data_IF_344339009431
#
_entry.id   IF_344339009431
#
_cell.length_a   1.000
_cell.length_b   1.000
_cell.length_c   1.000
_cell.angle_alpha   90.00
_cell.angle_beta   90.00
_cell.angle_gamma   90.00
#
_symmetry.space_group_name_H-M   'P 1'
#
loop_
_entity.id
_entity.type
_entity.pdbx_description
1 polymer ?
#
# COMPACT_ATOMS: atom_id res chain seq x y z
N UNK A 1 -22.15 -24.75 15.30
CA UNK A 1 -21.09 -23.99 15.38
C UNK A 1 -20.05 -24.05 14.64
N UNK A 2 -20.32 -23.97 12.87
CA UNK A 2 -19.37 -24.72 12.06
C UNK A 2 -18.01 -23.53 12.47
N UNK A 3 -16.75 -24.30 12.74
CA UNK A 3 -15.29 -24.09 13.05
C UNK A 3 -14.87 -23.13 11.71
N UNK A 4 -14.81 -21.98 11.72
CA UNK A 4 -14.08 -21.82 10.69
C UNK A 4 -12.84 -22.02 10.09
N UNK A 5 -13.12 -23.38 9.48
CA UNK A 5 -11.60 -23.71 8.80
C UNK A 5 -10.82 -22.36 8.39
N UNK A 6 -9.51 -22.69 8.87
CA UNK A 6 -8.35 -21.25 8.09
C UNK A 6 -8.07 -21.68 6.97
N UNK A 7 -8.65 -20.73 6.09
CA UNK A 7 -8.04 -20.89 4.94
C UNK A 7 -6.80 -21.24 4.55
N UNK A 8 -6.44 -22.04 3.84
CA UNK A 8 -5.32 -21.67 3.17
C UNK A 8 -4.45 -20.41 2.44
N UNK A 9 -3.44 -19.92 2.98
CA UNK A 9 -3.20 -18.41 2.10
C UNK A 9 -1.82 -19.03 0.84
N UNK A 10 -1.73 -18.55 0.13
CA UNK A 10 -0.58 -18.68 -1.24
C UNK A 10 -0.05 -17.68 -0.87
N UNK A 11 1.51 -17.17 -1.57
CA UNK A 11 2.07 -16.27 -2.06
C UNK A 11 2.29 -16.39 -3.28
N UNK A 12 2.53 -15.30 -4.42
CA UNK A 12 2.23 -15.33 -5.54
C UNK A 12 2.91 -13.53 -5.84
N UNK A 13 4.13 -13.48 -6.12
CA UNK A 13 4.85 -12.21 -6.51
C UNK A 13 4.89 -11.60 -5.38
N UNK A 14 4.67 -12.00 -3.98
CA UNK A 14 5.31 -11.52 -2.77
C UNK A 14 3.57 -11.02 -2.43
N UNK A 15 2.71 -11.33 -2.92
CA UNK A 15 0.96 -10.96 -2.52
C UNK A 15 0.53 -11.47 -2.14
N UNK A 16 -0.56 -12.12 -0.90
CA UNK A 16 -0.96 -12.78 -0.45
C UNK A 16 -2.18 -13.27 -0.90
N UNK A 17 -2.89 -14.44 -1.53
CA UNK A 17 -4.11 -14.54 -1.82
C UNK A 17 -4.46 -16.32 -1.01
N UNK A 18 -6.13 -16.07 -1.00
CA UNK A 18 -6.47 -17.73 -0.70
C UNK A 18 -6.60 -18.19 -1.67
N UNK A 19 -5.97 -20.01 -1.25
CA UNK A 19 -5.76 -21.04 -1.93
C UNK A 19 -7.08 -21.52 -2.43
N UNK A 20 -8.25 -21.36 -2.06
CA UNK A 20 -9.59 -21.59 -2.79
C UNK A 20 -9.54 -20.56 -3.85
N UNK A 21 -10.52 -21.05 -5.15
CA UNK A 21 -10.86 -19.92 -6.04
C UNK A 21 -12.03 -19.52 -6.24
N UNK A 22 -12.25 -18.18 -6.73
CA UNK A 22 -13.75 -17.71 -6.71
C UNK A 22 -14.59 -18.64 -7.98
N UNK A 23 -15.17 -18.80 -7.67
CA UNK A 23 -17.42 -19.59 -8.29
C UNK A 23 -17.20 -18.56 -9.70
N UNK A 24 -16.98 -17.34 -9.20
CA UNK A 24 -17.29 -16.26 -10.86
C UNK A 24 -16.46 -15.45 -10.31
N UNK A 25 -16.24 -14.52 -11.27
CA UNK A 25 -15.19 -13.52 -11.97
C UNK A 25 -15.51 -12.36 -11.25
N UNK A 26 -17.15 -11.85 -10.24
CA UNK A 26 -17.14 -10.54 -9.75
C UNK A 26 -16.89 -10.65 -8.17
N UNK A 27 -16.12 -11.99 -7.89
CA UNK A 27 -15.07 -11.91 -6.41
C UNK A 27 -13.82 -12.07 -6.81
N UNK A 28 -13.59 -11.85 -7.96
CA UNK A 28 -12.36 -12.11 -8.09
C UNK A 28 -11.17 -10.76 -7.89
N UNK A 29 -10.30 -10.73 -7.53
CA UNK A 29 -9.49 -9.63 -6.94
C UNK A 29 -9.08 -8.53 -8.74
N UNK A 30 -8.77 -9.80 -9.34
CA UNK A 30 -9.19 -9.15 -11.25
C UNK A 30 -9.72 -8.71 -11.75
N UNK A 31 -11.18 -8.74 -11.26
CA UNK A 31 -12.34 -8.42 -11.62
C UNK A 31 -12.43 -6.70 -12.23
N UNK A 32 -12.50 -6.61 -13.23
CA UNK A 32 -12.54 -5.05 -13.90
C UNK A 32 -14.03 -4.43 -13.85
N UNK A 33 -15.02 -5.08 -14.95
CA UNK A 33 -16.25 -4.77 -14.47
C UNK A 33 -16.86 -5.75 -15.34
N UNK A 34 -18.70 -5.38 -15.57
CA UNK A 34 -19.31 -6.56 -17.00
C UNK A 34 -19.06 -6.61 -17.68
N UNK A 35 -18.62 -5.99 -18.61
CA UNK A 35 -18.26 -5.64 -19.84
C UNK A 35 -16.68 -6.66 -20.17
N UNK A 36 -15.76 -6.54 -19.56
CA UNK A 36 -14.74 -7.37 -19.40
C UNK A 36 -14.14 -8.47 -18.58
N UNK A 37 -15.55 -8.48 -17.46
CA UNK A 37 -14.42 -9.63 -16.73
C UNK A 37 -13.10 -9.74 -16.13
N UNK A 38 -12.94 -10.93 -15.85
CA UNK A 38 -11.18 -10.72 -15.20
C UNK A 38 -10.31 -10.64 -15.91
N UNK A 39 -9.21 -9.40 -15.69
CA UNK A 39 -8.32 -9.00 -16.58
C UNK A 39 -7.40 -10.42 -17.37
N UNK A 40 -7.13 -11.58 -16.18
CA UNK A 40 -5.99 -12.58 -16.08
C UNK A 40 -7.09 -13.51 -16.48
N UNK A 41 -8.20 -13.50 -16.97
CA UNK A 41 -9.03 -14.45 -17.32
C UNK A 41 -9.95 -15.51 -16.13
N UNK A 42 -10.57 -16.69 -16.79
CA UNK A 42 -11.32 -16.99 -15.08
C UNK A 42 -10.09 -18.13 -14.00
N UNK A 43 -9.02 -18.41 -14.64
CA UNK A 43 -8.14 -19.56 -14.35
C UNK A 43 -7.54 -19.33 -13.22
N UNK A 44 -7.14 -17.43 -13.92
CA UNK A 44 -6.06 -16.77 -13.03
C UNK A 44 -6.72 -16.21 -11.42
N UNK A 45 -8.19 -16.90 -11.36
CA UNK A 45 -8.58 -15.53 -11.03
C UNK A 45 -8.33 -16.23 -9.35
N UNK A 46 -8.50 -15.55 -7.99
CA UNK A 46 -7.88 -15.50 -6.83
C UNK A 46 -8.74 -14.39 -5.64
N UNK A 47 -9.12 -14.83 -4.63
CA UNK A 47 -9.49 -13.73 -3.63
C UNK A 47 -8.22 -13.05 -2.57
N UNK A 48 -8.12 -12.07 -2.70
CA UNK A 48 -7.30 -11.43 -1.83
C UNK A 48 -7.56 -12.10 -0.72
N UNK A 49 -6.09 -12.06 0.16
CA UNK A 49 -6.05 -12.34 1.72
C UNK A 49 -5.64 -11.41 2.69
N UNK A 50 -5.09 -10.31 1.81
CA UNK A 50 -4.64 -8.78 2.69
C UNK A 50 -4.18 -8.11 1.61
N UNK A 51 -4.80 -6.55 2.12
CA UNK A 51 -5.09 -5.67 1.57
C UNK A 51 -3.45 -5.48 0.98
N UNK A 52 -3.67 -5.59 -0.38
CA UNK A 52 -2.13 -4.66 -1.35
C UNK A 52 -1.99 -3.67 -0.73
N UNK A 53 -1.09 -2.66 0.12
CA UNK A 53 -0.70 -0.97 0.22
C UNK A 53 -0.06 -1.19 -1.18
N UNK A 54 0.16 -0.19 -1.89
CA UNK A 54 1.16 0.60 -2.43
C UNK A 54 1.94 0.93 -1.55
N UNK A 55 3.32 1.27 -2.47
CA UNK A 55 4.52 2.09 -2.18
C UNK A 55 4.04 2.44 -0.93
N UNK A 56 3.24 3.75 -2.03
CA UNK A 56 3.32 5.22 -1.21
C UNK A 56 2.30 5.18 -0.26
N UNK A 57 1.46 4.48 -0.32
CA UNK A 57 0.18 4.00 0.86
C UNK A 57 1.44 3.46 2.54
N UNK A 58 2.13 2.67 2.07
CA UNK A 58 3.25 1.86 3.42
C UNK A 58 4.11 2.95 3.39
N UNK A 59 4.62 4.22 2.98
CA UNK A 59 5.18 5.17 2.93
C UNK A 59 4.70 6.27 3.79
N UNK A 60 3.15 5.86 4.17
CA UNK A 60 1.80 7.06 5.18
C UNK A 60 1.65 6.72 5.50
N UNK A 61 1.83 5.41 6.28
CA UNK A 61 0.98 4.49 7.00
C UNK A 61 1.89 4.87 8.11
N UNK A 62 0.72 5.19 9.65
CA UNK A 62 0.99 6.04 10.79
C UNK A 62 1.44 7.29 10.47
N UNK A 63 1.85 8.03 9.36
CA UNK A 63 1.53 9.29 9.28
C UNK A 63 1.17 10.37 9.98
N UNK A 64 1.22 11.35 10.44
CA UNK A 64 0.18 12.59 11.01
C UNK A 64 -0.47 13.25 10.24
N UNK A 65 0.20 13.44 9.05
CA UNK A 65 -0.53 13.87 8.15
C UNK A 65 -1.18 13.08 7.21
N UNK A 66 -1.38 12.09 6.80
CA UNK A 66 -2.18 10.73 6.20
C UNK A 66 -2.98 10.60 7.24
N UNK A 67 -4.80 10.85 7.10
CA UNK A 67 -5.44 10.27 8.60
C UNK A 67 -5.94 9.16 7.59
N UNK A 68 -5.14 8.22 7.62
CA UNK A 68 -5.90 6.88 7.63
C UNK A 68 -5.91 6.86 6.13
N UNK A 69 -5.18 7.97 5.47
CA UNK A 69 -5.50 7.38 3.61
C UNK A 69 -3.89 8.11 3.35
N UNK A 70 -3.46 7.79 1.62
CA UNK A 70 -2.26 7.63 1.28
C UNK A 70 -2.07 9.19 1.36
N UNK A 71 -1.07 10.00 1.43
CA UNK A 71 -0.12 11.37 1.21
C UNK A 71 -1.08 11.50 -0.36
N UNK A 72 -1.97 12.54 -0.88
CA UNK A 72 -2.76 13.23 -1.87
C UNK A 72 -1.61 13.84 -3.01
N UNK A 73 -0.04 14.18 -2.11
CA UNK A 73 0.47 14.39 -3.04
C UNK A 73 1.77 13.59 -3.68
N UNK A 74 2.32 13.27 -4.78
CA UNK A 74 3.51 13.11 -5.30
C UNK A 74 4.44 12.83 -3.97
N UNK A 75 4.43 13.66 -3.34
CA UNK A 75 6.03 13.13 -2.43
C UNK A 75 5.03 13.13 -1.03
N UNK A 76 5.87 12.20 -0.24
CA UNK A 76 5.48 12.00 1.16
C UNK A 76 6.19 13.45 1.97
N UNK A 77 4.26 13.87 2.57
CA UNK A 77 4.67 14.89 3.61
C UNK A 77 5.93 14.59 5.17
N UNK A 78 5.76 13.72 5.67
CA UNK A 78 6.84 13.46 6.46
C UNK A 78 8.24 13.38 5.72
N UNK A 79 8.63 12.65 4.33
CA UNK A 79 9.93 13.05 3.90
C UNK A 79 10.20 14.91 3.49
N UNK A 80 9.19 15.57 3.28
CA UNK A 80 9.38 16.80 3.00
C UNK A 80 9.22 17.33 4.72
N UNK A 81 9.14 17.28 5.49
CA UNK A 81 9.14 17.71 6.99
C UNK A 81 10.94 17.28 7.15
N UNK A 82 11.11 16.33 6.87
CA UNK A 82 12.39 15.93 6.88
C UNK A 82 13.32 16.68 6.73
N UNK A 83 13.21 16.47 5.30
CA UNK A 83 14.47 17.83 3.99
C UNK A 83 14.24 19.21 4.95
N UNK A 84 13.33 20.04 5.65
CA UNK A 84 12.61 20.57 6.19
C UNK A 84 13.58 21.44 6.98
N UNK A 85 13.69 20.25 7.77
CA UNK A 85 14.16 20.47 9.19
C UNK A 85 15.80 20.35 8.95
N UNK A 86 16.19 19.32 8.19
CA UNK A 86 17.38 19.28 8.66
C UNK A 86 18.12 20.14 7.15
N UNK A 87 17.17 21.15 6.61
CA UNK A 87 17.52 22.37 6.06
C UNK A 87 18.25 23.45 7.06
N UNK A 88 17.17 23.78 7.62
CA UNK A 88 17.02 24.48 9.20
C UNK A 88 17.99 24.24 10.04
N UNK A 89 18.57 22.84 10.15
CA UNK A 89 20.04 22.75 11.09
C UNK A 89 21.12 23.21 10.30
N UNK A 90 20.93 23.05 9.06
CA UNK A 90 22.02 23.00 8.13
C UNK A 90 22.36 24.48 7.59
N UNK A 91 21.76 25.37 8.10
CA UNK A 91 21.47 26.88 7.78
C UNK A 91 22.18 27.43 8.79
N UNK A 92 20.92 26.99 10.20
CA UNK A 92 22.16 27.46 11.73
C UNK A 92 23.17 26.96 11.72
N UNK A 93 23.82 25.84 11.61
CA UNK A 93 25.44 25.45 11.56
C UNK A 93 26.41 26.76 10.67
N UNK A 94 25.67 26.84 9.31
CA UNK A 94 26.65 27.46 8.84
C UNK A 94 26.86 28.98 8.91
N UNK A 95 25.86 29.67 9.46
CA UNK A 95 25.37 30.79 10.51
C UNK A 95 25.94 30.84 12.06
N UNK A 96 26.29 30.35 12.43
CA UNK A 96 26.97 29.57 13.67
C UNK A 96 28.67 29.56 13.35
N UNK A 97 29.08 28.79 12.42
CA UNK A 97 30.41 28.85 11.67
C UNK A 97 30.88 30.34 11.09
N UNK A 98 30.14 30.82 10.46
CA UNK A 98 30.23 32.22 10.02
C UNK A 98 30.16 33.32 10.92
N UNK A 99 29.92 32.89 12.38
CA UNK A 99 29.90 34.24 13.09
C UNK A 99 31.72 33.79 14.70
N UNK A 100 31.75 32.46 14.38
CA UNK A 100 32.87 32.23 15.29
C UNK A 100 33.96 32.08 14.66
#
# INVERSE_FOLDING_TARGET
MSKKAKRKIILIDGIRYYADRPDTCRKCFFWKNRKVGCILGKQNCYYLAEAVMTAQEKKCEGCCYAKGQPCVSAVCYQELDVWLRATRINRAQREGAANG
#
